data_IF_913544771289
#
_entry.id   IF_913544771289
#
_cell.length_a   1.000
_cell.length_b   1.000
_cell.length_c   1.000
_cell.angle_alpha   90.00
_cell.angle_beta   90.00
_cell.angle_gamma   90.00
#
_symmetry.space_group_name_H-M   'P 1'
#
loop_
_entity.id
_entity.type
_entity.pdbx_description
1 polymer ?
#
# COMPACT_ATOMS: atom_id res chain seq x y z
N UNK A 1 18.89 -17.60 4.14
CA UNK A 1 18.64 -16.27 3.25
C UNK A 1 17.33 -16.19 2.66
N UNK A 2 15.63 -15.92 3.35
CA UNK A 2 15.34 -15.46 2.71
C UNK A 2 14.39 -14.36 2.69
N UNK A 3 14.53 -12.96 3.18
CA UNK A 3 13.52 -12.37 4.54
C UNK A 3 13.08 -10.84 3.30
N UNK A 4 13.93 -11.17 2.35
CA UNK A 4 13.83 -10.37 1.07
C UNK A 4 12.62 -9.75 -0.23
N UNK A 5 11.68 -11.14 0.22
CA UNK A 5 10.74 -11.02 -0.84
C UNK A 5 9.29 -10.51 -0.12
N UNK A 6 9.22 -10.27 1.43
CA UNK A 6 8.42 -10.57 2.40
C UNK A 6 7.97 -9.42 2.75
N UNK A 7 8.75 -8.10 2.45
CA UNK A 7 8.02 -6.92 3.04
C UNK A 7 7.24 -6.13 2.25
N UNK A 8 7.81 -5.96 1.07
CA UNK A 8 6.58 -5.54 0.14
C UNK A 8 5.59 -5.98 0.02
N UNK A 9 5.21 -7.74 -0.06
CA UNK A 9 4.25 -8.20 -0.01
C UNK A 9 3.24 -7.78 1.60
N UNK A 10 4.32 -7.80 2.51
CA UNK A 10 3.51 -7.42 3.62
C UNK A 10 3.02 -6.55 3.87
N UNK A 11 3.45 -5.32 3.23
CA UNK A 11 3.01 -4.08 3.24
C UNK A 11 1.67 -3.81 1.99
N UNK A 12 2.02 -4.32 0.87
CA UNK A 12 0.76 -4.10 0.10
C UNK A 12 -0.27 -4.96 0.64
N UNK A 13 -0.13 -6.10 1.62
CA UNK A 13 -1.23 -6.66 2.23
C UNK A 13 -1.99 -6.12 2.84
N UNK A 14 -1.23 -5.18 4.08
CA UNK A 14 -1.53 -4.38 4.96
C UNK A 14 -2.68 -2.93 4.37
N UNK A 15 -2.42 -2.45 3.10
CA UNK A 15 -2.79 -1.82 2.56
C UNK A 15 -4.06 -2.03 2.20
N UNK A 16 -4.16 -3.42 1.14
CA UNK A 16 -5.57 -3.89 0.61
C UNK A 16 -6.07 -3.97 1.86
N UNK A 17 -5.82 -4.35 3.42
CA UNK A 17 -6.78 -4.49 4.00
C UNK A 17 -7.44 -3.15 4.80
N UNK A 18 -6.20 -2.40 4.58
CA UNK A 18 -7.04 -0.57 4.97
C UNK A 18 -8.41 -0.35 3.99
N UNK A 19 -7.79 -0.43 2.95
CA UNK A 19 -8.72 0.11 1.96
C UNK A 19 -9.99 -0.91 2.09
N UNK A 20 -10.05 -2.60 2.25
CA UNK A 20 -11.39 -3.38 2.07
C UNK A 20 -12.00 -3.04 3.47
N UNK A 21 -11.50 -2.30 4.99
CA UNK A 21 -12.06 -1.95 6.28
C UNK A 21 -12.72 -0.45 5.70
N UNK A 22 -12.09 0.40 4.90
CA UNK A 22 -12.75 1.55 4.64
C UNK A 22 -13.79 0.92 3.54
N UNK A 23 -13.78 0.34 2.63
CA UNK A 23 -15.18 -0.19 1.76
C UNK A 23 -16.28 -0.57 2.47
N UNK A 24 -15.82 -1.75 3.59
CA UNK A 24 -16.95 -2.17 4.77
C UNK A 24 -17.19 -1.08 5.53
N UNK A 25 -17.18 0.16 6.08
CA UNK A 25 -17.30 0.62 7.05
C UNK A 25 -18.16 2.03 6.41
N UNK A 26 -18.06 2.25 5.22
CA UNK A 26 -18.91 2.76 4.21
C UNK A 26 -19.59 2.07 3.74
N UNK A 27 -19.98 0.99 4.15
CA UNK A 27 -21.19 0.21 3.04
C UNK A 27 -21.23 -0.45 1.90
N UNK A 28 -20.31 0.20 0.76
CA UNK A 28 -20.05 0.09 -0.25
C UNK A 28 -20.30 -1.30 -0.98
N UNK A 29 -20.87 -1.31 -2.65
CA UNK A 29 -20.71 -2.88 -2.62
C UNK A 29 -19.73 -2.45 -3.84
N UNK A 30 -19.45 -3.57 -4.28
CA UNK A 30 -18.41 -3.58 -5.38
C UNK A 30 -17.88 -2.98 -6.35
N UNK A 31 -19.34 -2.16 -6.66
CA UNK A 31 -19.61 -1.08 -8.23
C UNK A 31 -19.48 -0.28 -7.84
N UNK A 32 -19.77 0.23 -6.48
CA UNK A 32 -19.89 1.72 -5.72
C UNK A 32 -18.24 1.82 -5.70
N UNK A 33 -17.65 0.81 -4.92
CA UNK A 33 -15.99 1.23 -4.72
C UNK A 33 -14.96 0.98 -6.07
N UNK A 34 -15.56 0.12 -6.74
CA UNK A 34 -14.98 0.79 -8.47
C UNK A 34 -15.10 1.64 -8.95
N UNK A 35 -16.25 2.44 -8.67
CA UNK A 35 -16.10 3.91 -9.44
C UNK A 35 -15.61 4.81 -8.52
N UNK A 36 -15.61 4.70 -7.38
CA UNK A 36 -15.01 5.88 -6.15
C UNK A 36 -13.46 5.61 -6.58
N UNK A 37 -13.01 3.97 -6.45
CA UNK A 37 -11.19 4.07 -6.55
C UNK A 37 -10.72 4.05 -8.30
N UNK A 38 -11.76 4.11 -9.47
CA UNK A 38 -12.09 4.71 -10.64
C UNK A 38 -10.99 3.35 -11.13
N UNK A 39 -11.47 2.12 -11.45
CA UNK A 39 -11.07 0.36 -11.84
C UNK A 39 -12.55 -0.04 -12.04
N UNK A 40 -11.97 -1.06 -12.33
CA UNK A 40 -12.96 -2.10 -13.26
C UNK A 40 -13.91 -3.02 -11.34
N UNK A 41 -14.87 -3.61 -11.59
CA UNK A 41 -15.06 -4.34 -10.37
C UNK A 41 -14.42 -5.77 -10.01
N UNK A 42 -13.57 -6.58 -10.98
CA UNK A 42 -12.72 -7.34 -10.84
C UNK A 42 -11.10 -6.97 -10.11
N UNK A 43 -10.93 -5.72 -10.23
CA UNK A 43 -9.89 -5.23 -9.09
C UNK A 43 -10.33 -4.89 -7.98
N UNK A 44 -11.83 -4.79 -7.50
CA UNK A 44 -12.22 -4.45 -6.33
C UNK A 44 -12.63 -5.85 -5.53
N UNK A 45 -12.75 -7.04 -6.06
CA UNK A 45 -12.83 -8.26 -6.13
C UNK A 45 -11.56 -8.97 -5.70
N UNK A 46 -10.36 -8.51 -6.13
CA UNK A 46 -8.94 -8.71 -6.15
C UNK A 46 -8.68 -8.28 -4.87
N UNK A 47 -9.16 -6.60 -4.49
CA UNK A 47 -8.83 -5.99 -3.03
C UNK A 47 -9.78 -6.94 -1.96
N UNK A 48 -10.88 -7.08 -2.42
CA UNK A 48 -11.52 -7.88 -1.32
C UNK A 48 -10.61 -9.12 -0.65
N UNK A 49 -10.75 -9.46 -1.75
CA UNK A 49 -9.46 -11.17 -1.17
C UNK A 49 -8.47 -10.87 -0.84
N UNK A 50 -7.70 -9.90 -0.56
CA UNK A 50 -6.21 -9.51 -0.51
C UNK A 50 -5.31 -10.49 -1.60
N UNK A 51 -5.85 -10.27 -2.68
CA UNK A 51 -4.90 -10.36 -4.09
C UNK A 51 -3.33 -8.81 -3.96
N UNK A 52 -2.32 -9.28 -3.44
CA UNK A 52 -1.46 -8.06 -3.86
C UNK A 52 -0.85 -8.09 -5.55
N UNK A 53 -0.53 -9.46 -6.11
CA UNK A 53 0.32 -9.81 -7.10
C UNK A 53 -0.20 -8.67 -8.44
N UNK A 54 -1.23 -8.26 -8.39
CA UNK A 54 -1.97 -7.29 -9.43
C UNK A 54 -1.96 -6.00 -8.91
N UNK A 55 -1.14 -5.69 -8.20
CA UNK A 55 -1.26 -4.23 -7.97
C UNK A 55 0.20 -3.76 -7.55
N UNK A 56 0.65 -2.41 -7.94
CA UNK A 56 1.96 -1.91 -7.86
C UNK A 56 1.65 -0.84 -6.32
N UNK A 57 3.10 -0.84 -5.68
CA UNK A 57 2.80 -0.20 -4.31
C UNK A 57 2.13 1.50 -4.44
N UNK A 58 2.80 2.12 -5.55
CA UNK A 58 1.75 3.47 -6.14
C UNK A 58 0.57 3.33 -6.23
N UNK A 59 0.34 2.28 -7.08
CA UNK A 59 -1.14 1.98 -7.08
C UNK A 59 -2.28 2.37 -5.59
N UNK A 60 -1.81 1.32 -4.75
CA UNK A 60 -1.98 0.94 -3.80
C UNK A 60 -2.27 2.32 -2.61
N UNK A 61 -1.20 3.01 -2.87
CA UNK A 61 -0.94 4.47 -2.58
C UNK A 61 -2.27 5.51 -3.19
N UNK A 62 -2.17 5.40 -4.08
CA UNK A 62 -3.34 6.34 -5.27
C UNK A 62 -4.92 6.14 -4.60
N UNK A 63 -4.82 4.36 -4.61
CA UNK A 63 -6.90 4.19 -3.97
C UNK A 63 -6.88 4.87 -2.45
N UNK A 64 -5.46 4.68 -1.16
CA UNK A 64 -5.52 5.51 -0.30
C UNK A 64 -5.75 7.16 -0.15
N UNK A 65 -5.15 7.47 -0.88
CA UNK A 65 -5.70 9.05 -1.76
C UNK A 65 -7.50 9.59 -1.87
N UNK A 66 -7.54 8.45 -2.77
CA UNK A 66 -9.11 8.57 -3.05
C UNK A 66 -10.03 7.64 -2.22
N UNK A 67 -9.48 7.63 -0.92
CA UNK A 67 -10.75 7.67 0.08
C UNK A 67 -10.23 8.25 1.18
N UNK A 68 -9.63 9.39 1.02
CA UNK A 68 -9.31 10.73 1.33
C UNK A 68 -8.37 10.01 2.75
N UNK A 69 -7.81 9.26 2.86
CA UNK A 69 -6.58 9.09 3.52
C UNK A 69 -5.86 9.66 3.61
N UNK A 70 -5.14 10.31 4.55
CA UNK A 70 -4.01 11.83 5.07
C UNK A 70 -3.04 10.22 5.07
N UNK A 71 -1.98 10.61 4.17
CA UNK A 71 -0.35 9.74 3.58
C UNK A 71 0.96 10.38 4.16
N UNK A 72 1.39 10.24 5.37
CA UNK A 72 2.77 10.79 5.78
C UNK A 72 3.99 10.18 5.72
N UNK A 73 4.92 10.22 4.62
CA UNK A 73 6.14 9.18 4.04
C UNK A 73 7.19 9.25 4.57
N UNK A 74 8.26 8.85 5.65
CA UNK A 74 9.13 9.53 5.77
C UNK A 74 10.29 8.42 5.23
N UNK A 75 11.26 9.87 4.50
CA UNK A 75 12.77 8.59 4.07
C UNK A 75 13.63 8.90 4.80
N UNK A 76 14.56 7.89 5.16
CA UNK A 76 15.64 8.01 5.53
C UNK A 76 16.96 7.97 5.14
N UNK A 77 17.67 8.53 4.53
CA UNK A 77 19.12 8.12 4.04
C UNK A 77 19.98 7.62 4.72
N UNK A 78 20.39 6.12 4.87
CA UNK A 78 21.85 5.85 5.69
C UNK A 78 22.91 6.13 4.53
N UNK A 79 23.36 7.68 4.97
CA UNK A 79 24.91 8.01 4.75
C UNK A 79 25.50 7.04 5.23
N UNK A 80 25.62 6.02 4.23
CA UNK A 80 27.18 5.08 3.73
C UNK A 80 27.64 5.99 2.64
N UNK A 81 28.85 7.27 3.64
CA UNK A 81 30.02 7.92 3.69
C UNK A 81 30.57 7.07 2.79
N UNK A 82 31.16 6.80 1.68
CA UNK A 82 31.99 5.84 0.70
C UNK A 82 31.34 4.74 -0.01
N UNK A 83 31.65 4.39 -1.11
CA UNK A 83 31.49 3.68 -2.14
C UNK A 83 30.02 4.08 -3.08
N UNK A 84 30.44 4.36 -4.43
CA UNK A 84 29.61 4.33 -5.13
C UNK A 84 29.54 2.87 -5.47
N UNK A 85 28.76 1.94 -5.83
CA UNK A 85 28.54 0.76 -5.80
C UNK A 85 27.32 0.79 -6.85
N UNK A 86 27.52 0.77 -8.02
CA UNK A 86 26.43 0.31 -8.65
C UNK A 86 26.28 -1.04 -9.31
N UNK A 87 25.21 -1.10 -9.16
CA UNK A 87 24.55 -2.71 -8.70
C UNK A 87 23.85 -3.37 -7.08
N UNK A 88 23.18 -1.92 -6.71
CA UNK A 88 22.49 -2.65 -5.63
C UNK A 88 21.36 -2.29 -6.03
N UNK A 89 20.30 -3.31 -6.32
CA UNK A 89 18.75 -3.31 -6.92
C UNK A 89 17.63 -1.87 -5.84
N UNK A 90 17.40 -1.00 -7.02
CA UNK A 90 17.27 0.25 -6.42
C UNK A 90 15.50 0.33 -6.12
N UNK A 91 15.19 -0.93 -5.98
CA UNK A 91 13.47 -0.97 -5.49
C UNK A 91 13.39 -2.06 -4.78
N UNK A 92 14.45 -2.04 -3.40
CA UNK A 92 14.26 -2.74 -2.12
C UNK A 92 13.29 -1.89 -0.79
N UNK A 93 12.02 -2.21 -0.75
CA UNK A 93 10.85 -2.25 -0.16
C UNK A 93 10.77 -2.57 1.53
N UNK A 94 12.46 -3.18 1.53
CA UNK A 94 12.57 -3.56 2.75
C UNK A 94 12.63 -2.67 4.27
N UNK A 95 13.01 -1.22 3.55
CA UNK A 95 13.11 -0.22 4.62
C UNK A 95 11.75 0.78 4.25
N UNK A 96 10.84 0.40 4.26
CA UNK A 96 9.43 0.42 4.20
C UNK A 96 8.52 0.35 5.31
N UNK A 97 8.69 0.88 6.94
CA UNK A 97 7.43 0.72 7.66
C UNK A 97 6.23 1.85 7.42
N UNK A 98 5.10 0.35 7.13
CA UNK A 98 4.02 1.68 7.31
C UNK A 98 3.36 1.45 8.40
N UNK A 99 2.63 2.47 9.28
CA UNK A 99 2.56 2.78 10.47
C UNK A 99 1.02 3.12 10.71
N UNK A 100 0.00 3.00 10.90
CA UNK A 100 -1.17 3.33 10.87
C UNK A 100 -1.80 3.83 12.40
N UNK A 101 -1.68 5.52 11.80
CA UNK A 101 -1.79 6.31 12.90
C UNK A 101 -3.24 6.44 13.15
N UNK A 102 -4.21 5.85 14.59
CA UNK A 102 -5.74 6.22 14.66
C UNK A 102 -6.26 7.66 13.98
N UNK A 103 -7.33 7.42 13.86
CA UNK A 103 -8.08 8.65 13.89
C UNK A 103 -8.10 9.18 15.19
N UNK A 104 -7.73 10.10 15.98
CA UNK A 104 -8.21 11.01 17.21
C UNK A 104 -9.36 11.30 16.89
N UNK A 105 -10.08 10.95 17.49
CA UNK A 105 -12.22 11.14 17.42
C UNK A 105 -11.61 12.61 18.45
N UNK A 106 -11.94 13.52 17.90
CA UNK A 106 -12.08 15.22 18.59
C UNK A 106 -14.07 15.08 18.85
#
# INVERSE_FOLDING_TARGET
>A
MKNNEHNGQKIKFQILNIIKEIIQLNHWNQMTAAKILGVDQPKISQIINGKTAGFSLERLLTFLLKLNCKIDLSISTQNNSGLIHENQSKDNLDYINLIILPQENL
#
